data_IF_496588728390
#
_entry.id   IF_496588728390
#
_cell.length_a   1.000
_cell.length_b   1.000
_cell.length_c   1.000
_cell.angle_alpha   90.00
_cell.angle_beta   90.00
_cell.angle_gamma   90.00
#
_symmetry.space_group_name_H-M   'P 1'
#
loop_
_entity.id
_entity.type
_entity.pdbx_description
1 polymer ?
#
# COMPACT_ATOMS: atom_id res chain seq x y z
N UNK A 1 -5.02 0.74 -3.13
CA UNK A 1 -3.89 0.75 -4.16
C UNK A 1 -4.23 -0.65 -4.91
N UNK A 2 -3.11 -0.70 -5.93
CA UNK A 2 -3.72 -2.00 -7.04
C UNK A 2 -2.64 -2.92 -6.86
N UNK A 3 -3.12 -4.48 -7.36
CA UNK A 3 -2.13 -5.94 -6.64
C UNK A 3 -1.61 -5.27 -8.31
N UNK A 4 0.01 -5.14 -8.12
CA UNK A 4 1.21 -5.22 -9.17
C UNK A 4 0.83 -6.88 -9.66
N UNK A 5 0.27 -8.02 -9.26
CA UNK A 5 0.55 -8.76 -9.76
C UNK A 5 -0.96 -9.63 -10.60
N UNK A 6 -2.20 -8.86 -9.49
CA UNK A 6 -3.43 -9.73 -10.21
C UNK A 6 -4.42 -8.56 -10.69
N UNK A 7 -3.95 -7.63 -10.30
CA UNK A 7 -4.49 -6.29 -11.13
C UNK A 7 -5.71 -6.16 -10.13
N UNK A 8 -6.36 -6.46 -8.71
CA UNK A 8 -6.91 -6.29 -7.93
C UNK A 8 -6.86 -4.95 -6.99
N UNK A 9 -7.76 -4.24 -7.01
CA UNK A 9 -8.07 -2.89 -6.74
C UNK A 9 -8.62 -3.22 -4.65
N UNK A 10 -8.15 -2.75 -3.67
CA UNK A 10 -8.02 -2.70 -2.84
C UNK A 10 -7.73 -1.66 -1.69
N UNK A 11 -8.25 -1.35 -0.25
CA UNK A 11 -7.29 -0.40 0.19
C UNK A 11 -6.42 -1.28 0.74
N UNK A 12 -5.38 0.11 1.48
CA UNK A 12 -4.16 -0.91 1.86
C UNK A 12 -4.59 -1.03 3.61
N UNK A 13 -5.11 -0.75 4.41
CA UNK A 13 -5.55 -1.40 5.47
C UNK A 13 -6.86 -2.84 5.26
N UNK A 14 -6.92 -3.07 4.41
CA UNK A 14 -7.80 -4.57 3.93
C UNK A 14 -6.15 -5.64 3.34
N UNK A 15 -5.17 -4.86 3.26
CA UNK A 15 -3.89 -5.68 2.88
C UNK A 15 -3.04 -6.61 4.33
N UNK A 16 -2.98 -7.43 4.15
CA UNK A 16 -2.34 -8.36 5.67
C UNK A 16 -0.86 -7.99 5.52
N UNK A 17 -0.70 -6.88 6.43
CA UNK A 17 0.31 -6.51 6.84
C UNK A 17 1.88 -7.39 7.85
N UNK A 18 1.64 -8.42 7.47
CA UNK A 18 2.84 -9.63 6.78
C UNK A 18 2.36 -10.46 7.92
N UNK A 19 3.65 -12.09 8.22
CA UNK A 19 3.50 -13.14 8.57
C UNK A 19 3.73 -13.40 9.65
N UNK A 20 4.56 -12.38 10.31
CA UNK A 20 5.52 -11.76 11.71
C UNK A 20 6.80 -12.50 11.39
N UNK A 21 7.06 -12.85 10.01
CA UNK A 21 8.40 -13.72 10.15
C UNK A 21 9.55 -12.84 10.08
N UNK A 22 9.24 -11.49 9.72
CA UNK A 22 10.56 -10.40 9.76
C UNK A 22 10.56 -9.51 11.27
N UNK A 23 11.89 -9.74 11.44
CA UNK A 23 12.39 -8.75 12.55
C UNK A 23 11.88 -7.14 12.12
N UNK A 24 11.23 -6.20 12.61
CA UNK A 24 11.16 -5.39 12.57
C UNK A 24 10.11 -4.76 12.00
N UNK A 25 8.96 -5.77 11.63
CA UNK A 25 7.84 -5.96 10.67
C UNK A 25 7.69 -5.74 9.35
N UNK A 26 6.58 -5.98 8.46
CA UNK A 26 6.33 -5.92 7.58
C UNK A 26 6.76 -4.89 6.56
N UNK A 27 7.41 -4.81 5.63
CA UNK A 27 7.30 -3.31 4.93
C UNK A 27 6.64 -3.28 3.74
N UNK A 28 5.56 -4.36 3.68
CA UNK A 28 4.70 -4.40 2.49
C UNK A 28 3.45 -4.89 2.76
N UNK A 29 2.43 -4.50 2.14
CA UNK A 29 1.14 -5.13 1.84
C UNK A 29 0.73 -6.16 1.06
N UNK A 30 0.07 -7.30 2.06
CA UNK A 30 -0.03 -8.46 0.97
C UNK A 30 -1.83 -8.42 0.33
N UNK A 31 -1.46 -8.82 -0.54
CA UNK A 31 -3.05 -8.13 -1.81
C UNK A 31 -3.98 -9.54 -0.67
N UNK A 32 -4.67 -9.00 -0.76
CA UNK A 32 -6.13 -9.88 -0.02
C UNK A 32 -6.78 -11.04 -0.83
N UNK A 33 -6.54 -10.82 -2.14
CA UNK A 33 -6.97 -11.74 -2.84
C UNK A 33 -6.00 -12.95 -3.35
N UNK A 34 -4.76 -12.37 -3.24
CA UNK A 34 -3.89 -13.38 -4.32
C UNK A 34 -2.76 -13.73 -3.18
N UNK A 35 -2.96 -12.94 -2.31
CA UNK A 35 -1.55 -13.24 -1.30
C UNK A 35 -0.06 -12.63 -1.69
N UNK A 36 -0.02 -11.87 -2.95
CA UNK A 36 0.95 -11.26 -3.75
C UNK A 36 1.60 -10.16 -2.62
N UNK A 37 2.68 -10.13 -2.44
CA UNK A 37 3.43 -9.35 -1.74
C UNK A 37 4.05 -7.75 -2.43
N UNK A 38 3.17 -6.71 -2.58
CA UNK A 38 3.21 -5.13 -2.57
C UNK A 38 4.07 -4.57 -2.23
N UNK A 39 5.27 -3.76 -2.71
CA UNK A 39 5.48 -2.59 -2.10
C UNK A 39 4.60 -1.79 -0.89
N UNK A 40 5.09 -1.22 -0.12
CA UNK A 40 3.85 -0.47 0.73
C UNK A 40 4.31 0.47 -0.04
N UNK A 41 3.35 1.81 0.11
CA UNK A 41 3.14 2.85 -0.36
C UNK A 41 4.23 3.86 0.48
N UNK A 42 5.28 5.32 0.19
CA UNK A 42 5.86 5.82 0.24
C UNK A 42 5.25 7.10 0.85
N UNK A 43 5.43 7.24 2.82
CA UNK A 43 4.17 7.83 2.84
C UNK A 43 4.57 9.32 2.79
N UNK A 44 5.62 10.02 1.72
CA UNK A 44 5.52 10.89 1.21
C UNK A 44 4.98 11.41 0.23
N UNK A 45 4.39 10.11 -0.26
CA UNK A 45 2.95 10.91 -1.57
C UNK A 45 2.11 10.86 -1.24
N UNK A 46 1.42 10.99 -0.17
CA UNK A 46 0.69 11.22 0.40
C UNK A 46 0.39 12.29 0.75
N UNK A 47 1.75 13.14 0.97
CA UNK A 47 1.84 14.76 1.27
C UNK A 47 1.77 15.08 -0.07
N UNK A 48 2.32 14.55 -0.90
CA UNK A 48 2.78 15.64 -2.32
C UNK A 48 1.29 15.64 -2.81
N UNK A 49 -0.29 14.20 -2.57
CA UNK A 49 -1.06 14.63 -2.93
C UNK A 49 -2.14 15.63 -2.40
N UNK A 50 -1.55 15.84 -0.89
CA UNK A 50 -2.55 16.86 -0.11
C UNK A 50 -2.24 18.51 -0.72
N UNK A 51 -0.78 18.62 -1.22
CA UNK A 51 0.00 19.58 -1.74
C UNK A 51 -0.81 20.36 -2.76
N UNK A 52 -0.79 19.19 -3.77
CA UNK A 52 -1.62 19.21 -4.89
C UNK A 52 -2.87 19.58 -5.01
N UNK A 53 -4.07 19.12 -4.39
CA UNK A 53 -5.37 19.34 -4.19
C UNK A 53 -5.49 20.72 -3.66
N UNK A 54 -4.39 21.08 -3.14
CA UNK A 54 -4.36 22.98 -2.45
C UNK A 54 -4.50 24.34 -3.45
N UNK A 55 -4.16 23.59 -4.61
CA UNK A 55 -3.71 24.87 -6.00
C UNK A 55 -4.99 24.89 -7.19
N UNK A 56 -5.47 24.19 -6.66
CA UNK A 56 -6.95 24.03 -7.60
C UNK A 56 -7.97 24.73 -7.56
N UNK A 57 -8.33 25.50 -5.93
CA UNK A 57 -8.96 26.12 -4.99
C UNK A 57 -8.77 27.63 -5.16
#
# INVERSE_FOLDING_TARGET
MICGFCGYEFDESEGKRGCGGCGGGCHSVHCPRCNYKNPAEPKFIGTLKGILKRKGD
#
